data_IF_467363583831
#
_entry.id   IF_467363583831
#
_cell.length_a   1.000
_cell.length_b   1.000
_cell.length_c   1.000
_cell.angle_alpha   90.00
_cell.angle_beta   90.00
_cell.angle_gamma   90.00
#
_symmetry.space_group_name_H-M   'P 1'
#
loop_
_entity.id
_entity.type
_entity.pdbx_description
1 polymer ?
#
# COMPACT_ATOMS: atom_id res chain seq x y z
N UNK A 1 28.42 -6.43 -5.62
CA UNK A 1 27.29 -6.22 -5.66
C UNK A 1 27.14 -4.97 -5.96
N UNK A 2 26.65 -4.39 -7.68
CA UNK A 2 26.68 -3.01 -8.21
C UNK A 2 25.15 -2.73 -8.34
N UNK A 3 24.67 -1.47 -7.66
CA UNK A 3 23.43 -0.57 -7.91
C UNK A 3 23.29 0.28 -9.15
N UNK A 4 22.54 0.36 -10.31
CA UNK A 4 22.67 1.27 -11.15
C UNK A 4 21.79 2.96 -10.76
N UNK A 5 21.86 3.89 -11.08
CA UNK A 5 21.22 4.91 -10.63
C UNK A 5 19.72 4.84 -10.49
N UNK A 6 18.92 5.24 -9.43
CA UNK A 6 17.76 5.01 -9.30
C UNK A 6 16.69 5.94 -10.10
N UNK A 7 15.89 5.56 -10.22
CA UNK A 7 14.94 6.21 -11.04
C UNK A 7 13.66 6.82 -10.52
N UNK A 8 13.25 7.87 -10.91
CA UNK A 8 11.55 8.51 -9.66
C UNK A 8 10.59 8.00 -10.59
N UNK A 9 9.67 7.65 -9.65
CA UNK A 9 8.64 6.57 -9.74
C UNK A 9 7.48 7.37 -9.18
N UNK A 10 7.17 7.90 -10.08
CA UNK A 10 5.71 8.97 -10.10
C UNK A 10 4.58 8.73 -9.74
N UNK A 11 3.95 7.53 -8.37
CA UNK A 11 2.60 6.72 -8.13
C UNK A 11 2.33 8.30 -7.49
N UNK A 12 2.78 9.33 -6.61
CA UNK A 12 1.52 10.20 -6.17
C UNK A 12 1.91 11.14 -6.28
N UNK A 13 2.26 11.63 -7.78
CA UNK A 13 1.81 12.94 -8.37
C UNK A 13 1.24 13.39 -8.73
N UNK A 14 -0.19 12.65 -8.76
CA UNK A 14 -1.32 13.65 -9.32
C UNK A 14 -1.85 14.08 -7.76
N UNK A 15 -1.78 13.55 -6.34
CA UNK A 15 -1.87 13.39 -5.30
C UNK A 15 -1.36 14.79 -4.42
N UNK A 16 -1.81 15.84 -4.70
CA UNK A 16 -0.65 16.89 -4.11
C UNK A 16 -0.87 16.99 -2.77
N UNK A 17 -2.50 16.60 -2.15
CA UNK A 17 -2.53 16.66 -0.63
C UNK A 17 -1.44 15.30 -0.11
N UNK A 18 -1.40 14.18 -1.08
CA UNK A 18 -0.20 13.10 -0.34
C UNK A 18 0.84 13.50 0.31
N UNK A 19 0.78 13.07 1.65
CA UNK A 19 2.06 13.42 2.90
C UNK A 19 3.70 12.51 2.46
N UNK A 20 2.87 11.58 1.76
CA UNK A 20 4.37 10.51 2.00
C UNK A 20 4.11 9.16 0.50
N UNK A 21 5.26 8.53 0.55
CA UNK A 21 4.63 7.20 -0.17
C UNK A 21 6.00 6.15 0.48
N UNK A 22 5.52 5.75 1.51
CA UNK A 22 6.41 4.40 2.57
C UNK A 22 6.27 3.28 1.90
N UNK A 23 7.11 2.36 2.52
CA UNK A 23 7.78 0.87 2.75
C UNK A 23 6.61 0.23 0.93
N UNK A 24 7.15 0.70 0.14
CA UNK A 24 6.91 -0.29 -1.03
C UNK A 24 7.32 -1.52 -0.66
N UNK A 25 6.43 -2.42 -1.26
CA UNK A 25 6.88 -3.73 -1.66
C UNK A 25 6.27 -4.10 -3.19
N UNK A 26 6.47 -5.29 -3.87
CA UNK A 26 6.11 -5.72 -5.41
C UNK A 26 5.79 -7.33 -4.99
N UNK A 27 4.54 -7.41 -6.05
CA UNK A 27 4.56 -8.89 -6.12
C UNK A 27 4.26 -9.08 -7.90
N UNK A 28 4.70 -10.04 -9.04
CA UNK A 28 4.19 -10.45 -9.74
C UNK A 28 2.95 -11.16 -10.13
N UNK A 29 1.88 -10.44 -10.63
CA UNK A 29 0.87 -11.33 -11.21
C UNK A 29 1.06 -11.76 -12.46
N UNK A 30 0.64 -13.24 -11.68
CA UNK A 30 1.21 -13.98 -13.11
C UNK A 30 -0.07 -14.27 -13.93
N UNK A 31 -1.28 -13.58 -13.84
CA UNK A 31 -3.03 -13.76 -14.49
C UNK A 31 -3.02 -12.66 -15.54
N UNK A 32 -2.42 -11.84 -14.78
CA UNK A 32 -2.09 -10.27 -16.12
C UNK A 32 -0.77 -10.08 -16.38
N UNK A 33 0.02 -11.01 -15.99
CA UNK A 33 1.60 -10.79 -16.83
C UNK A 33 2.08 -9.35 -16.52
N UNK A 34 2.24 -8.79 -15.60
CA UNK A 34 2.61 -7.43 -14.60
C UNK A 34 2.93 -7.26 -13.11
N UNK A 35 3.34 -6.53 -12.48
CA UNK A 35 3.85 -6.27 -11.72
C UNK A 35 2.79 -5.12 -10.90
N UNK A 36 2.54 -5.64 -9.73
CA UNK A 36 1.91 -5.00 -9.05
C UNK A 36 2.84 -4.40 -7.85
N UNK A 37 2.83 -2.86 -7.64
CA UNK A 37 3.69 -1.78 -6.66
C UNK A 37 2.84 -0.99 -5.70
N UNK A 38 2.69 -1.83 -4.46
CA UNK A 38 1.71 -1.39 -3.11
C UNK A 38 2.90 -0.75 -1.99
N UNK A 39 2.13 0.27 -1.70
CA UNK A 39 2.88 1.20 -0.71
C UNK A 39 1.82 1.55 0.28
N UNK A 40 2.41 2.20 1.27
CA UNK A 40 1.30 3.10 2.70
C UNK A 40 1.57 4.82 2.59
N UNK A 41 0.24 5.37 2.23
CA UNK A 41 0.07 6.53 1.85
C UNK A 41 -1.07 7.31 3.18
N UNK A 42 -0.57 8.80 3.35
CA UNK A 42 -1.99 9.38 3.93
C UNK A 42 -1.91 10.93 3.11
N UNK A 43 -3.21 10.87 2.49
CA UNK A 43 -3.78 11.68 1.50
C UNK A 43 -4.64 12.58 2.78
N UNK A 44 -4.55 13.67 2.79
CA UNK A 44 -4.66 14.73 3.57
C UNK A 44 -6.70 14.91 3.63
N UNK A 45 -7.45 14.82 4.33
CA UNK A 45 -8.87 15.04 4.43
C UNK A 45 -9.79 13.48 3.67
N UNK A 46 -9.00 13.23 3.06
CA UNK A 46 -9.40 11.39 2.14
C UNK A 46 -10.30 10.91 3.06
N UNK A 47 -9.92 10.49 4.65
CA UNK A 47 -10.49 8.95 5.19
C UNK A 47 -11.13 9.95 6.46
N UNK A 48 -12.53 10.24 7.17
CA UNK A 48 -13.07 10.52 7.86
C UNK A 48 -12.21 9.70 9.45
N UNK A 49 -12.09 8.48 8.84
CA UNK A 49 -11.61 7.50 10.13
C UNK A 49 -10.25 7.38 9.98
N UNK A 50 -9.77 7.92 11.54
CA UNK A 50 -8.32 8.05 11.64
C UNK A 50 -7.93 9.00 11.56
N UNK A 51 -8.54 10.13 11.22
CA UNK A 51 -7.84 11.30 11.73
C UNK A 51 -7.65 11.85 13.10
N UNK A 52 -8.76 11.22 13.46
CA UNK A 52 -8.92 11.35 15.27
C UNK A 52 -7.92 10.37 16.02
N UNK A 53 -7.53 9.71 15.03
CA UNK A 53 -6.82 8.24 16.49
C UNK A 53 -5.00 8.59 16.78
N UNK A 54 -4.97 10.12 16.71
CA UNK A 54 -3.93 10.75 17.71
C UNK A 54 -2.74 10.91 16.54
N UNK A 55 -2.45 10.00 15.62
CA UNK A 55 -1.26 10.20 14.52
C UNK A 55 -1.48 11.28 13.64
N UNK A 56 -0.92 12.04 13.66
CA UNK A 56 -0.38 12.79 12.06
C UNK A 56 -0.45 12.32 10.43
N UNK A 57 -0.17 10.87 11.05
CA UNK A 57 -0.70 9.93 9.61
C UNK A 57 -2.16 9.37 9.76
N UNK A 58 -2.57 8.98 8.51
CA UNK A 58 -3.89 8.54 8.32
C UNK A 58 -3.84 7.43 6.68
N UNK A 59 -2.53 6.51 6.82
CA UNK A 59 -2.10 5.76 5.71
C UNK A 59 -3.44 4.58 5.74
N UNK A 60 -3.58 4.45 4.33
CA UNK A 60 -3.87 3.55 3.41
C UNK A 60 -3.02 2.86 2.54
N UNK A 61 -3.44 1.43 1.97
CA UNK A 61 -2.41 0.91 1.22
C UNK A 61 -3.22 1.41 -0.31
N UNK A 62 -2.14 1.95 -1.23
CA UNK A 62 -2.18 2.31 -2.50
C UNK A 62 -1.36 1.15 -3.73
N UNK A 63 -1.60 1.48 -4.63
CA UNK A 63 -1.22 0.38 -5.75
C UNK A 63 -0.83 1.20 -7.26
N UNK A 64 -0.24 0.88 -7.86
CA UNK A 64 0.14 0.76 -9.49
C UNK A 64 0.70 -0.41 -9.85
N UNK A 65 0.15 -0.83 -11.02
CA UNK A 65 0.98 -1.55 -12.39
C UNK A 65 1.43 -1.47 -12.84
N UNK A 66 2.36 -2.17 -13.66
CA UNK A 66 3.49 -2.05 -14.42
C UNK A 66 3.64 -3.29 -15.19
N UNK A 67 4.04 -3.37 -16.31
CA UNK A 67 5.28 -4.42 -17.25
C UNK A 67 6.32 -4.32 -17.64
N UNK A 68 6.91 -3.17 -17.22
CA UNK A 68 7.75 -2.60 -17.78
C UNK A 68 8.75 -1.28 -16.83
N UNK A 69 8.78 -1.08 -15.66
CA UNK A 69 9.06 -0.37 -14.73
C UNK A 69 9.22 0.90 -15.61
N UNK A 70 8.56 1.25 -16.38
CA UNK A 70 8.73 2.72 -17.17
C UNK A 70 7.32 3.26 -17.09
N UNK A 71 6.39 2.54 -17.69
CA UNK A 71 4.99 2.75 -17.59
C UNK A 71 4.25 2.82 -16.56
N UNK A 72 3.39 3.32 -15.66
CA UNK A 72 2.89 2.57 -14.79
C UNK A 72 1.07 3.37 -14.94
N UNK A 73 0.46 2.51 -13.94
CA UNK A 73 -1.44 2.61 -14.26
C UNK A 73 -1.23 3.67 -13.31
N UNK A 74 -2.56 4.90 -13.45
CA UNK A 74 -3.31 5.32 -12.39
C UNK A 74 -3.21 4.85 -10.75
N UNK A 75 -2.48 5.58 -9.84
CA UNK A 75 -2.41 4.96 -8.21
C UNK A 75 -4.16 4.87 -8.02
N UNK A 76 -4.07 3.73 -7.43
CA UNK A 76 -5.59 3.21 -7.50
C UNK A 76 -5.08 2.82 -5.22
N UNK A 77 -6.58 3.11 -4.64
CA UNK A 77 -6.97 2.63 -3.42
C UNK A 77 -7.00 0.84 -3.12
N UNK A 78 -5.83 0.50 -2.72
CA UNK A 78 -5.83 -1.24 -2.33
C UNK A 78 -6.61 -1.81 -1.17
N UNK A 79 -6.10 -1.04 0.02
CA UNK A 79 -7.27 -1.44 1.16
C UNK A 79 -7.16 -0.15 2.05
N UNK A 80 -8.40 -0.45 2.49
CA UNK A 80 -9.14 0.28 3.03
C UNK A 80 -10.25 -0.32 4.01
N UNK A 81 -9.53 -0.55 5.64
CA UNK A 81 -10.83 -1.02 6.47
C UNK A 81 -10.53 -0.07 8.10
N UNK A 82 -10.59 0.97 7.75
CA UNK A 82 -11.28 1.66 8.51
C UNK A 82 -10.30 2.50 9.70
N UNK A 83 -8.88 1.80 9.39
CA UNK A 83 -7.93 2.05 10.55
C UNK A 83 -6.72 2.64 9.77
N UNK A 84 -5.60 3.14 10.43
CA UNK A 84 -4.49 2.87 10.01
C UNK A 84 -3.71 1.80 9.77
N UNK A 85 -3.20 1.64 8.29
CA UNK A 85 -2.39 0.55 7.36
C UNK A 85 -1.43 0.81 7.07
N UNK A 86 -0.25 0.44 7.81
CA UNK A 86 1.40 0.47 6.83
C UNK A 86 1.93 -1.07 6.88
N UNK A 87 2.89 -0.73 6.38
CA UNK A 87 3.90 -1.84 6.16
C UNK A 87 3.52 -3.91 6.02
N UNK A 88 3.03 -3.39 4.54
CA UNK A 88 2.04 -4.14 3.95
C UNK A 88 3.02 -5.01 3.31
N UNK A 89 2.96 -6.86 3.16
CA UNK A 89 3.20 -7.72 2.40
C UNK A 89 2.52 -8.49 1.84
N UNK A 90 2.61 -8.84 0.51
CA UNK A 90 1.34 -9.93 -0.12
C UNK A 90 2.56 -11.24 -0.75
N UNK A 91 1.61 -12.31 0.30
CA UNK A 91 2.06 -13.79 -0.24
C UNK A 91 1.13 -14.77 -0.81
N UNK A 92 1.88 -15.13 -1.94
CA UNK A 92 0.72 -16.65 -2.50
C UNK A 92 1.05 -18.02 -1.64
N UNK A 93 -0.19 -18.31 -1.67
CA UNK A 93 -1.15 -19.48 -0.75
C UNK A 93 -1.53 -20.20 -1.70
N UNK A 94 -0.85 -20.87 -2.37
CA UNK A 94 -1.93 -21.78 -3.41
C UNK A 94 -2.48 -21.45 -4.84
N UNK A 95 -3.95 -20.98 -4.66
CA UNK A 95 -4.68 -20.14 -5.85
C UNK A 95 -5.00 -19.09 -5.05
N UNK A 96 -4.50 -18.82 -3.50
CA UNK A 96 -5.07 -17.62 -2.83
C UNK A 96 -3.77 -16.74 -2.39
N UNK A 97 -4.27 -15.48 -1.89
CA UNK A 97 -3.54 -14.22 -1.57
C UNK A 97 -3.59 -14.04 0.11
N UNK A 98 -1.97 -14.00 0.54
CA UNK A 98 -1.95 -14.09 1.69
C UNK A 98 -1.63 -12.23 1.95
N UNK A 99 -2.29 -11.00 2.29
CA UNK A 99 -2.01 -10.31 2.80
C UNK A 99 -1.55 -9.72 4.13
N UNK A 100 -0.54 -9.77 4.78
CA UNK A 100 0.07 -9.20 6.26
C UNK A 100 0.23 -7.64 6.08
N UNK A 101 -0.38 -7.17 6.95
CA UNK A 101 0.00 -5.41 7.50
C UNK A 101 -0.10 -5.30 8.76
N UNK A 102 0.18 -4.15 9.01
CA UNK A 102 0.35 -3.80 10.43
C UNK A 102 -0.81 -2.69 10.69
N UNK A 103 -1.77 -2.52 11.71
CA UNK A 103 -2.60 -2.02 12.07
C UNK A 103 -1.99 -1.06 13.26
N UNK A 104 -1.59 0.49 12.80
CA UNK A 104 -0.82 1.29 13.40
C UNK A 104 -1.77 2.29 14.15
N UNK A 105 -3.14 2.00 14.33
CA UNK A 105 -4.29 2.83 15.30
C UNK A 105 -4.00 3.03 16.87
N UNK A 106 -3.86 4.39 17.20
CA UNK A 106 -2.99 4.92 18.45
C UNK A 106 -4.04 5.00 19.50
N UNK A 107 -5.54 5.40 18.87
CA UNK A 107 -6.36 5.70 19.80
C UNK A 107 -7.58 4.71 18.99
N UNK A 108 -8.68 4.37 20.41
CA UNK A 108 -8.21 4.37 21.61
C UNK A 108 -7.54 3.99 22.45
N UNK A 109 -7.10 2.28 21.78
CA UNK A 109 -5.75 2.06 22.18
C UNK A 109 -5.06 1.45 21.31
N UNK A 110 -3.53 1.62 21.39
CA UNK A 110 -2.56 1.11 20.82
C UNK A 110 -2.84 -0.45 19.95
N UNK A 111 -2.96 -0.50 18.63
CA UNK A 111 -2.70 -1.80 17.84
C UNK A 111 -1.67 -2.37 17.84
N UNK A 112 -0.65 -2.10 17.38
CA UNK A 112 0.68 -2.30 17.19
C UNK A 112 0.32 -3.84 16.59
N UNK A 113 0.07 -4.13 15.69
CA UNK A 113 -0.15 -5.63 15.85
C UNK A 113 -0.36 -6.28 13.94
N UNK A 114 0.34 -7.05 13.77
CA UNK A 114 -0.03 -7.78 12.53
C UNK A 114 -0.95 -8.48 12.17
N UNK A 115 -1.22 -8.02 11.17
CA UNK A 115 -3.18 -8.63 11.00
C UNK A 115 -2.63 -9.27 9.34
N UNK A 116 -3.21 -10.35 8.94
CA UNK A 116 -3.73 -11.22 7.60
C UNK A 116 -5.11 -11.06 7.55
N UNK A 117 -5.63 -10.78 6.27
CA UNK A 117 -6.33 -11.14 5.10
C UNK A 117 -6.63 -11.97 3.81
N UNK A 118 -7.18 -12.66 3.52
CA UNK A 118 -6.40 -13.65 2.59
C UNK A 118 -8.13 -13.06 1.44
N UNK A 119 -7.44 -13.34 -0.08
CA UNK A 119 -8.29 -13.20 -1.09
C UNK A 119 -7.95 -14.33 -2.18
N UNK A 120 -9.16 -14.57 -2.61
CA UNK A 120 -8.52 -15.81 -3.75
C UNK A 120 -8.50 -14.80 -5.10
N UNK A 121 -8.26 -13.02 -5.30
CA UNK A 121 -7.78 -12.62 -5.70
C UNK A 121 -6.71 -11.53 -5.97
N UNK A 122 -5.47 -11.09 -6.72
CA UNK A 122 -4.42 -10.17 -5.86
C UNK A 122 -5.40 -8.57 -5.96
N UNK A 123 -6.29 -8.40 -6.91
CA UNK A 123 -7.02 -6.96 -6.85
C UNK A 123 -8.39 -6.73 -7.37
#
# INVERSE_FOLDING_TARGET
MHWTKQQFVPVMEQEPEALNCWAPEIIYDEVNSNYMIYWSTTILGRFAFGDNSGDEYNHRLYYVTTRDFKTYTTSKLFYDKRFNVIDATIQKDGNRYLLFLKDETLKPEAQKNIRFVISDCLT
#
